data_IF_235178623252
#
_entry.id   IF_235178623252
#
_cell.length_a   1.000
_cell.length_b   1.000
_cell.length_c   1.000
_cell.angle_alpha   90.00
_cell.angle_beta   90.00
_cell.angle_gamma   90.00
#
_symmetry.space_group_name_H-M   'P 1'
#
loop_
_entity.id
_entity.type
_entity.pdbx_description
1 polymer ?
#
# COMPACT_ATOMS: atom_id res chain seq x y z
N UNK A 1 18.50 16.07 -7.89
CA UNK A 1 18.40 14.24 -8.22
C UNK A 1 16.61 14.67 -8.54
N UNK A 2 16.33 13.72 -9.63
CA UNK A 2 15.06 13.38 -10.25
C UNK A 2 14.75 12.14 -9.40
N UNK A 3 13.55 12.71 -8.12
CA UNK A 3 12.93 12.05 -7.47
C UNK A 3 11.31 10.93 -8.00
N UNK A 4 11.93 9.66 -7.78
CA UNK A 4 10.64 8.59 -8.52
C UNK A 4 9.35 8.55 -7.75
N UNK A 5 8.22 8.87 -8.23
CA UNK A 5 7.35 9.32 -7.87
C UNK A 5 6.34 7.65 -7.65
N UNK A 6 5.81 7.55 -6.28
CA UNK A 6 5.27 5.68 -5.92
C UNK A 6 4.27 6.36 -5.33
N UNK A 7 3.32 5.59 -5.44
CA UNK A 7 2.40 5.02 -5.03
C UNK A 7 2.66 3.69 -3.74
N UNK A 8 1.90 3.40 -2.58
CA UNK A 8 2.15 2.49 -2.01
C UNK A 8 0.51 1.89 -1.54
N UNK A 9 0.46 0.84 -2.49
CA UNK A 9 -1.52 0.04 -2.35
C UNK A 9 -0.84 -1.00 -1.32
N UNK A 10 -1.68 -0.94 -0.16
CA UNK A 10 -1.59 -1.54 1.33
C UNK A 10 -2.46 -1.86 2.10
N UNK A 11 -2.44 -3.01 2.66
CA UNK A 11 -3.38 -3.50 3.92
C UNK A 11 -2.65 -3.25 5.38
N UNK A 12 -1.76 -1.92 5.97
CA UNK A 12 -0.86 -2.24 6.57
C UNK A 12 -0.61 -3.08 7.54
N UNK A 13 -0.07 -4.67 7.48
CA UNK A 13 0.24 -5.20 9.00
C UNK A 13 1.53 -4.89 9.11
N UNK A 14 2.55 -5.19 9.48
CA UNK A 14 3.34 -4.95 10.19
C UNK A 14 4.89 -5.03 9.58
N UNK A 15 5.04 -6.09 8.29
CA UNK A 15 5.63 -5.83 6.86
C UNK A 15 5.37 -4.93 6.06
N UNK A 16 4.13 -4.54 5.53
CA UNK A 16 3.62 -3.64 4.98
C UNK A 16 4.16 -1.98 5.86
N UNK A 17 4.35 -2.03 7.08
CA UNK A 17 4.99 -1.12 7.49
C UNK A 17 6.18 -0.60 7.57
N UNK A 18 7.13 -1.42 7.57
CA UNK A 18 8.41 -2.00 7.23
C UNK A 18 8.55 -1.31 5.30
N UNK A 19 8.00 -1.74 4.60
CA UNK A 19 8.10 -1.55 3.20
C UNK A 19 7.92 0.49 2.98
N UNK A 20 6.62 0.86 4.24
CA UNK A 20 6.60 2.47 4.23
C UNK A 20 7.54 3.30 4.53
N UNK A 21 8.10 2.47 5.90
CA UNK A 21 9.26 3.21 6.06
C UNK A 21 10.66 3.04 5.74
N UNK A 22 11.07 1.86 4.35
CA UNK A 22 11.66 1.95 3.91
C UNK A 22 11.55 3.28 2.31
N UNK A 23 10.31 3.05 1.76
CA UNK A 23 9.94 4.61 0.88
C UNK A 23 10.49 5.53 1.88
N UNK A 24 10.01 5.95 2.72
CA UNK A 24 10.15 7.15 3.91
C UNK A 24 11.98 7.43 3.99
N UNK A 25 12.41 6.60 4.04
CA UNK A 25 14.29 6.24 3.95
C UNK A 25 14.93 6.87 3.34
N UNK A 26 14.22 6.30 2.09
CA UNK A 26 14.77 6.49 0.71
C UNK A 26 14.85 7.87 -0.05
N UNK A 27 15.70 8.26 -0.34
CA UNK A 27 16.08 9.75 -0.60
C UNK A 27 15.68 10.01 -2.20
N UNK A 28 15.69 9.05 -3.49
CA UNK A 28 15.75 9.07 -4.31
C UNK A 28 13.38 9.27 -4.26
N UNK A 29 12.98 8.34 -3.25
CA UNK A 29 11.56 7.93 -3.41
C UNK A 29 10.80 9.48 -2.70
N UNK A 30 9.78 9.77 -4.20
CA UNK A 30 8.85 10.50 -3.35
C UNK A 30 7.33 10.16 -3.36
N UNK A 31 7.35 9.85 -2.51
CA UNK A 31 5.85 9.33 -1.90
C UNK A 31 4.53 9.97 -2.30
N UNK A 32 3.86 10.04 -3.46
CA UNK A 32 2.97 10.96 -3.40
C UNK A 32 1.60 9.89 -2.91
N UNK A 33 1.53 9.28 -2.62
CA UNK A 33 0.69 8.76 -1.52
C UNK A 33 0.24 7.41 -1.01
N UNK A 34 -0.39 7.14 0.01
CA UNK A 34 -0.44 5.80 0.68
C UNK A 34 -2.37 5.36 0.05
N UNK A 35 -2.59 4.33 -0.61
CA UNK A 35 -4.25 3.70 -1.18
C UNK A 35 -4.26 2.46 -0.04
N UNK A 36 -5.00 2.10 0.67
CA UNK A 36 -5.45 1.49 1.77
C UNK A 36 -6.78 0.27 0.92
N UNK A 37 -6.34 -0.66 1.04
CA UNK A 37 -7.67 -1.96 0.59
C UNK A 37 -7.29 -3.07 2.19
N UNK A 38 -8.66 -3.73 2.15
CA UNK A 38 -8.28 -5.04 2.94
C UNK A 38 -7.74 -5.48 2.74
N UNK A 39 -7.32 -7.29 3.56
CA UNK A 39 -6.32 -7.97 3.07
C UNK A 39 -5.76 -8.89 4.41
N UNK A 40 -4.84 -8.04 4.86
CA UNK A 40 -3.98 -8.65 6.25
C UNK A 40 -5.13 -8.16 7.10
N UNK A 41 -6.01 -7.16 7.23
CA UNK A 41 -6.87 -6.91 8.33
C UNK A 41 -8.18 -5.82 7.48
N UNK A 42 -9.24 -5.39 7.92
CA UNK A 42 -10.14 -4.49 7.34
C UNK A 42 -9.54 -3.27 7.04
N UNK A 43 -10.40 -2.74 6.29
CA UNK A 43 -9.73 -0.83 6.01
C UNK A 43 -9.86 -0.52 7.00
N UNK A 44 -11.04 -0.03 8.15
CA UNK A 44 -10.65 0.21 9.33
C UNK A 44 -9.59 0.77 10.22
N UNK A 45 -9.31 -0.75 10.28
CA UNK A 45 -8.03 -0.94 11.00
C UNK A 45 -6.34 -0.61 9.96
N UNK A 46 -6.90 -1.04 9.22
CA UNK A 46 -5.49 -0.36 7.81
C UNK A 46 -5.68 0.86 8.02
N UNK A 47 -6.38 1.72 8.27
CA UNK A 47 -6.21 3.40 8.17
C UNK A 47 -5.67 3.78 9.77
N UNK A 48 -6.32 2.95 10.48
CA UNK A 48 -5.60 2.86 12.13
C UNK A 48 -4.06 2.69 12.33
N UNK A 49 -3.98 1.99 11.14
CA UNK A 49 -2.50 1.45 11.99
C UNK A 49 -1.34 2.57 11.16
N UNK A 50 -1.83 2.78 9.69
CA UNK A 50 -1.09 4.05 9.09
C UNK A 50 -0.87 5.40 10.47
N UNK A 51 -2.19 6.03 11.14
CA UNK A 51 -2.06 6.73 12.67
C UNK A 51 -1.37 6.29 13.29
N UNK A 52 -1.40 5.12 13.52
CA UNK A 52 -0.52 4.55 14.81
C UNK A 52 1.09 4.76 14.54
N UNK A 53 1.69 4.09 13.19
CA UNK A 53 3.18 4.17 12.71
C UNK A 53 3.25 5.65 12.69
N UNK A 54 2.37 6.75 12.21
CA UNK A 54 2.50 8.08 11.96
C UNK A 54 2.83 8.96 14.16
N UNK A 55 2.31 8.21 14.68
CA UNK A 55 2.42 8.21 16.14
C UNK A 55 3.39 8.07 16.29
N UNK A 56 3.95 6.85 16.63
CA UNK A 56 5.11 6.06 16.98
C UNK A 56 6.29 6.78 16.17
N UNK A 57 6.34 7.25 14.77
CA UNK A 57 7.49 7.71 14.05
C UNK A 57 7.64 9.28 14.97
N UNK A 58 7.04 9.71 15.14
CA UNK A 58 6.91 11.33 15.90
C UNK A 58 7.05 11.06 16.99
N UNK A 59 6.73 10.23 17.67
CA UNK A 59 7.30 10.39 19.65
C UNK A 59 9.14 10.12 19.38
N UNK A 60 9.06 8.81 18.48
CA UNK A 60 10.83 8.84 18.56
C UNK A 60 11.33 9.30 17.80
N UNK A 61 11.19 9.77 16.52
CA UNK A 61 11.68 11.53 15.65
C UNK A 61 11.98 12.99 17.00
N UNK A 62 11.26 12.94 17.85
CA UNK A 62 11.12 13.84 19.21
C UNK A 62 11.80 13.39 19.68
N UNK A 63 12.25 12.23 20.52
CA UNK A 63 13.17 11.53 21.22
C UNK A 63 14.55 11.60 20.53
N UNK A 64 15.29 11.86 19.47
CA UNK A 64 15.79 11.77 18.77
C UNK A 64 16.66 10.68 18.40
N UNK A 65 15.77 9.71 18.35
CA UNK A 65 16.68 7.90 18.13
C UNK A 65 16.15 7.66 17.04
N UNK A 66 15.92 8.62 15.94
CA UNK A 66 15.80 8.95 14.38
C UNK A 66 17.14 9.03 13.82
N UNK A 67 17.87 7.69 13.07
CA UNK A 67 19.37 8.48 12.30
C UNK A 67 19.44 8.73 11.07
N UNK A 68 18.55 8.73 10.66
CA UNK A 68 18.51 8.22 8.79
C UNK A 68 17.88 9.47 8.87
N UNK A 69 18.28 10.60 8.44
CA UNK A 69 17.86 12.05 7.74
C UNK A 69 17.11 12.57 7.12
N UNK A 70 17.02 11.87 6.08
CA UNK A 70 15.25 12.03 4.73
C UNK A 70 14.50 11.22 5.58
N UNK A 71 14.64 10.22 6.46
CA UNK A 71 13.37 10.00 7.07
C UNK A 71 12.52 10.80 8.29
N UNK A 72 13.46 11.51 9.00
CA UNK A 72 13.64 12.13 10.20
C UNK A 72 12.97 13.71 9.56
N UNK A 73 13.34 14.20 8.30
CA UNK A 73 12.85 15.32 7.60
C UNK A 73 11.45 15.41 7.11
N UNK A 74 11.36 13.97 6.83
CA UNK A 74 9.87 13.71 6.36
C UNK A 74 8.79 13.34 7.50
N UNK A 75 9.02 12.83 8.36
CA UNK A 75 8.04 12.73 9.80
C UNK A 75 7.76 14.49 9.85
N UNK A 76 9.26 15.23 10.21
CA UNK A 76 8.76 16.60 10.84
C UNK A 76 7.74 17.34 9.31
N UNK A 77 8.06 17.65 8.28
CA UNK A 77 7.78 18.39 7.44
C UNK A 77 6.81 17.64 6.20
N UNK A 78 6.53 16.81 6.71
CA UNK A 78 6.04 15.82 5.22
C UNK A 78 6.93 15.53 4.33
N UNK A 79 6.05 15.09 3.03
CA UNK A 79 6.24 14.98 1.69
C UNK A 79 6.36 16.63 1.01
N UNK A 80 7.68 17.40 0.52
CA UNK A 80 8.03 18.06 -0.25
C UNK A 80 7.33 19.34 1.16
N UNK A 81 7.02 19.43 2.03
CA UNK A 81 6.58 20.65 2.88
C UNK A 81 4.31 20.41 3.02
N UNK A 82 4.28 18.94 2.69
CA UNK A 82 3.17 18.94 3.05
C UNK A 82 2.65 17.38 3.68
N UNK A 83 1.63 17.06 4.57
CA UNK A 83 1.22 15.39 4.72
C UNK A 83 1.12 14.66 3.37
N UNK A 84 2.05 13.31 3.46
CA UNK A 84 1.32 12.46 2.55
C UNK A 84 -0.10 11.90 2.41
N UNK A 85 -0.76 12.15 1.40
CA UNK A 85 -1.81 11.83 1.47
C UNK A 85 -2.47 10.00 1.72
N UNK A 86 -3.85 9.74 1.99
CA UNK A 86 -3.85 8.47 2.30
C UNK A 86 -5.20 8.66 1.67
N UNK A 87 -5.31 7.78 0.84
CA UNK A 87 -6.72 7.47 0.21
C UNK A 87 -7.41 5.65 0.66
N UNK A 88 -8.41 6.07 1.42
CA UNK A 88 -9.37 4.70 1.08
C UNK A 88 -9.57 3.96 0.26
N UNK A 89 -9.83 2.72 0.06
CA UNK A 89 -9.93 2.15 -1.03
C UNK A 89 -11.46 0.83 -1.12
N UNK A 90 -10.81 0.14 -1.93
CA UNK A 90 -12.14 -1.70 -1.43
C UNK A 90 -11.83 -1.79 0.05
N UNK A 91 -13.44 -2.15 0.52
CA UNK A 91 -13.48 -3.11 1.97
C UNK A 91 -13.65 -4.37 1.56
N UNK A 92 -13.32 -4.85 0.60
CA UNK A 92 -13.94 -6.58 -0.26
C UNK A 92 -13.29 -6.55 -1.34
N UNK A 93 -13.46 -7.54 -1.91
CA UNK A 93 -13.16 -7.85 -3.21
C UNK A 93 -14.23 -7.61 -4.00
N UNK A 94 -13.91 -7.59 -5.63
CA UNK A 94 -14.63 -7.71 -6.74
C UNK A 94 -15.80 -8.82 -6.66
N UNK A 95 -15.39 -9.94 -6.27
CA UNK A 95 -16.59 -11.08 -6.17
C UNK A 95 -16.07 -12.06 -4.89
N UNK A 96 -16.79 -12.17 -4.46
CA UNK A 96 -17.39 -13.54 -3.72
C UNK A 96 -16.92 -13.11 -2.07
N UNK A 97 -16.13 -13.99 -0.95
CA UNK A 97 -16.68 -13.44 0.26
C UNK A 97 -15.00 -12.23 0.88
N UNK A 98 -15.20 -11.28 1.46
CA UNK A 98 -14.30 -11.36 2.53
C UNK A 98 -13.72 -12.05 2.98
N UNK A 99 -12.39 -12.54 2.98
CA UNK A 99 -10.98 -12.81 3.64
C UNK A 99 -10.11 -11.90 4.26
N UNK A 100 -9.54 -12.27 5.66
CA UNK A 100 -8.27 -11.42 6.16
C UNK A 100 -7.43 -12.36 6.53
N UNK A 101 -6.30 -11.86 7.11
CA UNK A 101 -5.58 -12.97 7.33
C UNK A 101 -5.13 -12.67 8.98
N UNK A 102 -6.25 -12.75 9.57
CA UNK A 102 -6.23 -12.61 11.14
C UNK A 102 -5.79 -14.01 11.48
N UNK A 103 -5.14 -14.82 11.37
CA UNK A 103 -4.94 -15.94 11.87
C UNK A 103 -3.40 -15.46 11.68
N UNK A 104 -2.85 -14.86 10.66
CA UNK A 104 -0.88 -14.49 11.24
C UNK A 104 -0.98 -13.21 11.31
N UNK A 105 -1.76 -12.30 11.09
CA UNK A 105 -1.44 -10.30 11.61
C UNK A 105 -2.14 -10.26 12.68
N UNK A 106 -2.95 -10.86 13.07
CA UNK A 106 -3.98 -10.64 14.78
C UNK A 106 -5.27 -9.88 13.93
N UNK A 107 -6.29 -9.85 14.47
CA UNK A 107 -7.64 -9.19 14.21
C UNK A 107 -7.38 -7.85 13.45
N UNK A 108 -6.37 -6.95 14.07
CA UNK A 108 -6.24 -5.21 13.71
C UNK A 108 -4.74 -5.37 12.65
N UNK A 109 -4.50 -6.23 12.51
CA UNK A 109 -3.17 -6.63 11.14
C UNK A 109 -1.98 -6.16 11.87
N UNK A 110 -2.02 -6.38 13.29
CA UNK A 110 -0.63 -5.69 13.90
C UNK A 110 -0.27 -6.76 15.30
N UNK A 111 -0.92 -7.88 15.31
CA UNK A 111 -0.38 -8.41 16.32
C UNK A 111 -1.09 -8.33 17.82
N UNK A 112 -1.97 -7.57 17.52
CA UNK A 112 -3.16 -7.20 18.91
C UNK A 112 -2.71 -5.77 19.56
N UNK A 113 -1.71 -5.06 18.58
CA UNK A 113 -1.08 -3.83 19.61
C UNK A 113 -2.27 -2.87 19.87
N UNK A 114 -3.49 -2.74 18.87
CA UNK A 114 -4.86 -1.77 19.41
C UNK A 114 -5.49 -2.13 20.01
N UNK A 115 -5.31 -3.37 21.18
CA UNK A 115 -5.83 -3.53 22.04
C UNK A 115 -5.22 -4.28 23.39
N UNK A 116 -4.02 -3.08 23.13
CA UNK A 116 -2.88 -3.38 24.26
C UNK A 116 -3.58 -2.25 25.52
N UNK A 117 -3.78 -2.75 26.65
CA UNK A 117 -4.02 -1.68 27.85
C UNK A 117 -3.02 -0.67 27.87
N UNK A 118 -3.31 0.27 27.78
CA UNK A 118 -2.84 1.74 27.95
C UNK A 118 -2.29 1.74 26.84
N UNK A 119 -2.74 1.36 25.47
CA UNK A 119 -2.31 1.60 24.16
C UNK A 119 -1.01 2.43 24.10
N UNK A 120 0.18 1.71 23.75
CA UNK A 120 1.25 2.94 23.63
C UNK A 120 1.51 3.33 22.57
N UNK A 121 0.52 3.14 21.60
CA UNK A 121 0.35 3.54 20.26
C UNK A 121 -0.76 3.78 19.56
N UNK A 122 -1.33 4.99 20.00
CA UNK A 122 -2.51 5.76 20.04
C UNK A 122 -2.78 6.08 18.07
N UNK A 123 -3.59 6.34 17.87
CA UNK A 123 -3.92 6.95 16.67
C UNK A 123 -3.61 8.44 17.23
N UNK A 124 -2.58 8.81 15.99
CA UNK A 124 -2.62 10.51 15.81
C UNK A 124 -3.70 10.85 15.28
N UNK A 125 -4.03 12.39 16.12
CA UNK A 125 -4.94 13.17 15.69
C UNK A 125 -4.44 13.97 14.49
N UNK A 126 -3.42 14.52 14.64
CA UNK A 126 -2.99 15.41 13.66
C UNK A 126 -1.16 14.81 13.37
N UNK A 127 -0.46 14.82 12.21
CA UNK A 127 0.63 14.70 12.17
C UNK A 127 1.14 15.27 10.72
N UNK A 128 2.32 15.86 11.13
CA UNK A 128 3.05 16.36 9.21
C UNK A 128 3.28 15.27 8.48
N UNK A 129 3.50 14.28 8.77
CA UNK A 129 3.86 12.91 8.03
C UNK A 129 2.66 12.78 7.51
N UNK A 130 1.52 12.63 7.70
CA UNK A 130 0.30 11.52 6.55
C UNK A 130 -1.08 12.65 7.01
N UNK A 131 -1.62 12.87 6.31
CA UNK A 131 -3.27 13.22 6.31
C UNK A 131 -3.97 12.34 7.93
N UNK A 132 -4.29 13.02 8.81
CA UNK A 132 -4.93 12.68 9.75
C UNK A 132 -6.13 12.00 9.18
N UNK A 133 -7.01 12.86 8.47
CA UNK A 133 -7.86 12.10 7.50
C UNK A 133 -8.04 11.85 6.03
N UNK A 134 -8.72 10.67 5.77
CA UNK A 134 -8.45 10.29 4.53
C UNK A 134 -8.69 11.57 3.97
N UNK A 135 -7.74 11.42 2.30
CA UNK A 135 -9.05 12.37 1.62
C UNK A 135 -9.92 11.88 0.85
N UNK A 136 -10.55 12.54 0.06
CA UNK A 136 -12.37 12.73 -0.37
C UNK A 136 -12.62 11.41 -1.55
N UNK A 137 -11.29 11.25 -2.24
CA UNK A 137 -11.34 10.68 -3.68
C UNK A 137 -10.72 8.90 -2.69
N UNK A 138 -11.72 8.41 -3.14
CA UNK A 138 -11.25 6.94 -3.37
C UNK A 138 -10.11 6.41 -3.90
N UNK A 139 -9.40 5.21 -3.33
CA UNK A 139 -7.87 5.23 -4.14
C UNK A 139 -7.93 4.81 -5.52
N UNK A 140 -8.57 4.46 -6.01
CA UNK A 140 -8.72 4.27 -7.46
C UNK A 140 -8.93 5.61 -7.93
N UNK A 141 -9.16 7.08 -8.20
CA UNK A 141 -9.61 7.73 -8.22
C UNK A 141 -8.36 8.48 -7.96
N UNK A 142 -7.70 8.38 -7.08
CA UNK A 142 -6.63 8.86 -6.37
C UNK A 142 -5.08 8.15 -7.28
N UNK A 143 -5.13 6.80 -7.49
CA UNK A 143 -4.34 6.50 -8.04
C UNK A 143 -4.00 7.25 -9.24
N UNK A 144 -5.47 7.35 -10.30
CA UNK A 144 -5.56 7.72 -11.75
C UNK A 144 -4.95 8.80 -11.64
N UNK A 145 -4.98 9.85 -10.67
CA UNK A 145 -4.87 11.08 -10.61
C UNK A 145 -3.58 11.41 -10.45
N UNK A 146 -3.01 10.78 -9.53
CA UNK A 146 -1.27 10.77 -9.56
C UNK A 146 -0.65 10.68 -10.54
N UNK A 147 -1.28 9.29 -11.61
CA UNK A 147 -0.89 9.54 -13.11
C UNK A 147 -1.22 10.12 -14.14
N UNK A 148 -1.69 10.36 -13.76
CA UNK A 148 -2.02 12.40 -15.36
C UNK A 148 -1.80 12.91 -14.61
N UNK A 149 -0.68 13.68 -13.05
CA UNK A 149 -0.02 14.85 -12.67
C UNK A 149 1.32 14.46 -13.22
N UNK A 150 1.70 13.36 -13.36
CA UNK A 150 3.14 13.02 -13.70
C UNK A 150 3.37 12.85 -15.39
N UNK A 151 4.21 13.03 -15.75
CA UNK A 151 4.89 12.36 -17.16
C UNK A 151 4.30 10.82 -17.24
N UNK A 152 4.02 10.33 -18.52
CA UNK A 152 4.02 9.02 -18.81
C UNK A 152 5.15 8.19 -18.34
N UNK A 153 4.80 7.10 -17.84
CA UNK A 153 5.78 6.12 -17.27
C UNK A 153 6.37 6.58 -16.30
N UNK A 154 6.37 7.38 -15.98
CA UNK A 154 7.37 7.81 -14.86
C UNK A 154 6.52 7.41 -13.25
N UNK A 155 5.38 7.18 -12.79
CA UNK A 155 5.01 6.76 -11.46
C UNK A 155 4.94 5.26 -11.51
N UNK A 156 5.93 4.91 -10.23
CA UNK A 156 5.85 3.88 -9.60
C UNK A 156 4.65 3.25 -8.77
N UNK A 157 4.24 2.06 -8.80
CA UNK A 157 3.40 1.45 -7.85
C UNK A 157 4.00 0.05 -6.83
N UNK A 158 4.11 0.51 -5.78
CA UNK A 158 4.39 -0.91 -4.91
C UNK A 158 3.00 -1.40 -4.27
N UNK A 159 2.69 -2.54 -5.06
CA UNK A 159 1.25 -2.98 -4.55
C UNK A 159 1.91 -4.68 -3.91
N UNK A 160 1.17 -4.21 -2.49
CA UNK A 160 1.95 -5.17 -1.51
C UNK A 160 0.33 -6.14 -0.27
N UNK A 161 -0.59 -6.03 -1.75
CA UNK A 161 -2.35 -6.05 -1.21
C UNK A 161 -2.86 -6.58 -2.11
N UNK A 162 -3.98 -7.03 -1.46
CA UNK A 162 -4.79 -7.21 -3.05
C UNK A 162 -5.27 -6.64 -3.82
N UNK A 163 -5.26 -6.82 -4.69
CA UNK A 163 -4.95 -6.35 -6.06
C UNK A 163 -6.26 -5.25 -6.33
N UNK A 164 -7.66 -5.08 -5.47
CA UNK A 164 -8.34 -4.49 -5.80
C UNK A 164 -8.55 -3.62 -5.92
N UNK A 165 -7.94 -2.22 -5.46
CA UNK A 165 -7.60 -1.28 -5.99
C UNK A 165 -6.96 -0.78 -7.32
N UNK A 166 -6.16 -1.00 -8.19
CA UNK A 166 -5.63 -1.13 -9.10
C UNK A 166 -6.37 -1.86 -9.68
N UNK A 167 -7.39 -2.70 -9.85
CA UNK A 167 -8.29 -3.25 -10.71
C UNK A 167 -9.34 -2.76 -11.24
N UNK A 168 -9.65 -1.63 -9.97
CA UNK A 168 -10.62 -0.89 -10.04
C UNK A 168 -10.08 0.58 -11.09
N UNK A 169 -8.89 0.63 -10.46
CA UNK A 169 -8.73 2.29 -10.99
C UNK A 169 -8.25 1.70 -12.91
N UNK A 170 -8.02 0.44 -12.94
CA UNK A 170 -7.34 0.22 -14.62
C UNK A 170 -8.98 0.17 -15.18
N UNK A 171 -9.98 -0.22 -14.43
CA UNK A 171 -11.86 -1.06 -14.80
C UNK A 171 -12.01 0.73 -15.26
N UNK A 172 -11.96 1.37 -14.97
CA UNK A 172 -12.22 2.67 -15.00
C UNK A 172 -11.76 3.60 -15.89
N UNK A 173 -10.65 3.54 -15.77
CA UNK A 173 -9.49 4.63 -17.00
C UNK A 173 -8.50 3.63 -17.68
N UNK A 174 -8.82 3.18 -18.56
CA UNK A 174 -7.73 1.68 -18.63
C UNK A 174 -6.68 2.57 -19.19
N UNK A 175 -6.48 3.97 -20.49
CA UNK A 175 -6.12 4.45 -21.03
C UNK A 175 -5.32 5.28 -20.02
N UNK A 176 -5.51 6.03 -19.33
CA UNK A 176 -4.75 6.71 -18.03
C UNK A 176 -3.66 5.88 -16.83
N UNK A 177 -4.53 4.68 -16.47
CA UNK A 177 -3.37 3.43 -16.02
C UNK A 177 -2.27 2.91 -16.52
N UNK A 178 -2.65 2.97 -17.50
CA UNK A 178 -1.82 2.18 -19.17
C UNK A 178 -0.46 3.07 -19.02
N UNK A 179 -0.48 4.13 -18.72
CA UNK A 179 0.70 5.57 -18.50
C UNK A 179 1.41 5.04 -16.98
N UNK A 180 0.90 3.99 -16.66
CA UNK A 180 1.90 4.12 -15.27
C UNK A 180 3.15 3.35 -15.59
N UNK A 181 4.18 3.62 -15.03
CA UNK A 181 5.63 3.54 -15.42
C UNK A 181 6.00 2.12 -15.36
N UNK A 182 5.80 1.13 -13.25
CA UNK A 182 5.99 -0.33 -13.63
C UNK A 182 5.01 0.04 -12.30
N UNK A 183 4.76 -1.44 -11.74
CA UNK A 183 3.76 -2.13 -10.78
C UNK A 183 4.62 -3.07 -10.54
N UNK A 184 5.34 -3.12 -9.38
CA UNK A 184 6.01 -4.14 -7.98
C UNK A 184 4.73 -4.92 -7.68
N UNK A 185 4.36 -5.93 -7.89
CA UNK A 185 3.20 -6.69 -7.17
C UNK A 185 3.97 -7.48 -6.58
N UNK A 186 3.84 -7.71 -5.16
CA UNK A 186 3.60 -8.77 -3.94
C UNK A 186 2.89 -9.60 -4.11
N UNK A 187 2.74 -10.81 -4.37
CA UNK A 187 1.61 -12.29 -4.58
C UNK A 187 1.57 -13.20 -5.25
N UNK A 188 0.92 -14.52 -5.51
CA UNK A 188 1.21 -15.37 -6.23
C UNK A 188 1.96 -16.01 -5.76
N UNK A 189 2.30 -17.79 -6.56
CA UNK A 189 2.86 -18.89 -5.78
C UNK A 189 3.23 -19.17 -7.42
N UNK A 190 4.18 -19.85 -7.75
CA UNK A 190 4.87 -20.15 -8.96
C UNK A 190 5.16 -21.63 -8.82
N UNK A 191 6.32 -21.51 -8.75
CA UNK A 191 7.15 -22.81 -8.54
C UNK A 191 6.81 -23.81 -6.91
N UNK A 192 6.55 -22.73 -6.04
CA UNK A 192 6.31 -23.26 -4.59
C UNK A 192 4.46 -23.69 -4.52
N UNK A 193 4.18 -24.11 -2.76
CA UNK A 193 2.98 -24.13 -2.57
C UNK A 193 2.53 -22.56 -2.16
N UNK A 194 1.02 -22.60 -2.48
CA UNK A 194 0.91 -21.31 -1.57
C UNK A 194 0.52 -21.41 -0.46
N UNK A 195 0.27 -20.31 0.73
CA UNK A 195 0.18 -19.82 2.05
C UNK A 195 -0.99 -19.89 2.52
N UNK A 196 -2.29 -19.56 1.63
CA UNK A 196 -3.17 -19.83 1.95
C UNK A 196 -4.53 -20.80 1.41
N UNK A 197 -4.01 -21.85 0.53
CA UNK A 197 -4.67 -22.72 -0.14
C UNK A 197 -3.07 -23.74 -0.70
N UNK A 198 -3.60 -24.45 -0.82
CA UNK A 198 -2.75 -25.34 -2.03
C UNK A 198 -1.53 -25.29 -3.08
N UNK A 199 -2.31 -23.91 -3.72
CA UNK A 199 -1.85 -23.02 -4.98
C UNK A 199 -1.59 -21.50 -4.81
N UNK A 200 -2.91 -21.28 -3.71
CA UNK A 200 -3.16 -19.45 -3.45
C UNK A 200 -2.42 -18.79 -2.47
N UNK A 201 -1.70 -17.57 -2.88
CA UNK A 201 -0.97 -17.13 -2.00
C UNK A 201 -1.88 -16.12 -1.71
N UNK A 202 -1.81 -15.44 -0.36
CA UNK A 202 -3.27 -14.61 0.26
C UNK A 202 -3.32 -13.75 -0.46
N UNK A 203 -2.49 -12.65 -1.18
CA UNK A 203 -3.50 -11.43 -1.77
C UNK A 203 -3.92 -11.87 -3.11
N UNK A 204 -3.25 -12.59 -3.85
CA UNK A 204 -4.65 -13.30 -4.50
C UNK A 204 -5.28 -14.21 -4.51
N UNK A 205 -5.52 -14.89 -3.25
CA UNK A 205 -6.67 -15.56 -2.68
C UNK A 205 -7.58 -14.38 -2.46
N UNK A 206 -7.46 -13.64 -1.85
CA UNK A 206 -8.17 -12.52 -1.14
C UNK A 206 -8.74 -11.70 -2.01
N UNK A 207 -8.51 -11.80 -3.35
CA UNK A 207 -9.36 -10.86 -4.75
C UNK A 207 -8.66 -12.01 -5.84
N UNK A 208 -8.82 -13.29 -6.43
CA UNK A 208 -8.59 -13.36 -7.95
C UNK A 208 -8.87 -12.86 -8.79
N UNK A 209 -9.94 -11.88 -8.38
CA UNK A 209 -10.85 -11.34 -10.05
C UNK A 209 -10.02 -10.09 -10.20
N UNK A 210 -9.78 -9.09 -9.28
CA UNK A 210 -8.77 -8.29 -9.25
C UNK A 210 -7.21 -8.83 -10.10
N UNK A 211 -6.57 -9.53 -9.37
CA UNK A 211 -5.73 -10.66 -10.01
C UNK A 211 -5.28 -10.57 -11.36
N UNK A 212 -6.70 -11.16 -11.61
CA UNK A 212 -7.05 -11.94 -13.42
C UNK A 212 -7.01 -10.43 -13.69
N UNK A 213 -7.93 -9.73 -13.40
CA UNK A 213 -7.71 -8.67 -14.39
C UNK A 213 -6.69 -7.66 -14.61
N UNK A 214 -5.73 -7.61 -13.65
CA UNK A 214 -4.24 -6.49 -14.18
C UNK A 214 -3.52 -7.56 -15.05
N UNK A 215 -3.14 -8.89 -14.12
CA UNK A 215 -2.38 -9.91 -15.32
C UNK A 215 -2.66 -10.70 -16.39
N UNK A 216 -4.24 -10.72 -16.49
CA UNK A 216 -4.64 -11.78 -17.75
C UNK A 216 -5.04 -10.69 -18.58
N UNK A 217 -6.19 -9.75 -18.17
CA UNK A 217 -7.24 -9.03 -19.55
C UNK A 217 -6.69 -7.40 -19.23
N UNK A 218 -5.93 -7.56 -18.42
CA UNK A 218 -4.94 -5.84 -18.48
C UNK A 218 -4.27 -5.88 -20.07
N UNK A 219 -4.90 -5.26 -21.50
CA UNK A 219 -4.08 -4.68 -22.31
C UNK A 219 -4.60 -3.42 -23.19
N UNK A 220 -3.80 -2.68 -23.39
CA UNK A 220 -4.60 -1.45 -23.95
C UNK A 220 -2.87 -1.50 -25.58
N UNK A 221 -3.75 -1.48 -26.70
CA UNK A 221 -3.12 -2.04 -27.98
C UNK A 221 -2.36 -2.77 -28.26
N UNK A 222 -2.97 -3.91 -27.75
CA UNK A 222 -2.14 -5.40 -27.67
C UNK A 222 -0.80 -5.62 -26.44
N UNK A 223 -0.29 -4.24 -25.86
CA UNK A 223 0.58 -4.31 -24.64
C UNK A 223 -0.15 -4.34 -23.42
N UNK A 224 0.88 -5.10 -22.41
CA UNK A 224 0.59 -5.78 -21.44
C UNK A 224 0.85 -4.80 -20.14
N UNK A 225 0.29 -4.60 -19.04
CA UNK A 225 1.22 -3.41 -18.09
C UNK A 225 2.19 -3.99 -17.40
N UNK A 226 3.19 -2.78 -17.64
CA UNK A 226 4.57 -2.99 -17.31
C UNK A 226 4.35 -3.80 -15.31
N UNK A 227 4.48 -5.48 -15.19
CA UNK A 227 4.20 -5.48 -13.87
C UNK A 227 5.25 -6.34 -13.13
N UNK A 228 6.34 -6.14 -12.41
CA UNK A 228 7.20 -7.15 -12.01
C UNK A 228 6.22 -7.82 -11.01
N UNK A 229 6.60 -8.93 -10.95
CA UNK A 229 5.64 -10.27 -10.08
C UNK A 229 6.62 -10.54 -9.07
N UNK A 230 6.34 -10.17 -7.45
CA UNK A 230 6.77 -10.73 -6.86
C UNK A 230 6.52 -12.29 -5.81
N UNK A 231 6.75 -13.62 -6.05
CA UNK A 231 5.56 -14.07 -5.70
C UNK A 231 6.11 -15.15 -4.06
N UNK A 232 5.64 -15.68 -3.71
CA UNK A 232 6.37 -16.91 -2.62
C UNK A 232 7.71 -17.42 -2.77
N UNK A 233 8.04 -17.50 -4.11
CA UNK A 233 9.25 -17.94 -4.34
C UNK A 233 10.51 -17.19 -4.22
N UNK A 234 9.90 -15.90 -4.01
CA UNK A 234 11.37 -15.00 -3.50
C UNK A 234 10.85 -14.63 -2.37
N UNK A 235 9.87 -14.43 -1.32
CA UNK A 235 9.20 -13.41 -0.28
C UNK A 235 9.51 -15.03 0.88
N UNK A 236 9.37 -15.80 0.69
CA UNK A 236 9.68 -16.85 1.71
C UNK A 236 11.41 -17.91 2.07
N UNK A 237 12.45 -16.92 1.08
CA UNK A 237 13.83 -17.54 1.14
C UNK A 237 14.34 -16.94 2.20
#
# INVERSE_FOLDING_TARGET
MTHVPLIIDTDPGVDDLLAILLALASPEVSLEGITLTFGNTTLDYAHGNILRLSHALNVTCKDGAIANETLRERIEHGMNGKPIPVALGAEKPMGGRLFTASYFHGRDGMSGVSFLEGNPYPMADSNPLFDAKPIAAPADEFILDVIRRHPPHTVRIAAVAPLTNLANAYLKDPETFSKVGCISVMGGALDVPGNTSPTGEFNFFADPWAAKVLLEDATLDGRRLPIHLLPLDTTTK
#
